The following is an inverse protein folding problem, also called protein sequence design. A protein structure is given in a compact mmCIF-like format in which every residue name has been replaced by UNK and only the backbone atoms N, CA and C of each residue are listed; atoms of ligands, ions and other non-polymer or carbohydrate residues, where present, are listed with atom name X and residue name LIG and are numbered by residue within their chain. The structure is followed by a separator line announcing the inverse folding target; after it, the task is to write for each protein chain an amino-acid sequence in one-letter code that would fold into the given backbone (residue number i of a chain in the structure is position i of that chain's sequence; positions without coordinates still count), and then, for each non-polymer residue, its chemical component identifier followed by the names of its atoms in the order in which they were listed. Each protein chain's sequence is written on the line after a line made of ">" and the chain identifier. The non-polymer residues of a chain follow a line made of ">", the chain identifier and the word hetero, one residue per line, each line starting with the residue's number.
data_IF_006724595090
#
_entry.id   IF_006724595090
#
_cell.length_a   1.000
_cell.length_b   1.000
_cell.length_c   1.000
_cell.angle_alpha   90.00
_cell.angle_beta   90.00
_cell.angle_gamma   90.00
#
_symmetry.space_group_name_H-M   'P 1'
#
loop_
_entity.id
_entity.type
_entity.pdbx_description
1 polymer ?
#
# COMPACT_ATOMS: atom_id res chain seq x y z
N UNK A 1 12.89 36.75 13.65
CA UNK A 1 12.77 36.21 12.42
C UNK A 1 14.13 35.06 12.41
N UNK A 2 12.90 33.65 11.52
CA UNK A 2 14.39 32.52 11.72
C UNK A 2 13.27 31.21 10.98
N UNK A 3 13.77 30.73 9.92
CA UNK A 3 13.53 30.17 8.83
C UNK A 3 13.85 29.02 8.94
N UNK A 4 13.58 27.64 9.16
CA UNK A 4 13.63 26.37 8.40
C UNK A 4 12.20 25.58 8.04
N UNK A 5 12.51 25.22 6.61
CA UNK A 5 10.89 24.61 6.56
C UNK A 5 10.93 22.66 6.73
N UNK A 6 9.62 22.92 7.02
CA UNK A 6 8.62 21.87 7.20
C UNK A 6 9.47 20.64 8.36
N UNK A 7 10.31 21.20 9.88
CA UNK A 7 10.42 20.96 10.91
C UNK A 7 9.57 21.67 12.06
N UNK A 8 8.70 22.36 12.37
CA UNK A 8 7.58 23.41 13.10
C UNK A 8 6.72 24.31 12.10
N UNK A 9 5.69 23.44 11.83
CA UNK A 9 4.37 24.62 11.61
C UNK A 9 3.73 25.11 13.08
N UNK A 10 4.13 26.65 13.17
CA UNK A 10 3.76 27.13 14.60
C UNK A 10 2.42 27.95 14.17
N UNK A 11 1.47 27.64 14.46
CA UNK A 11 0.16 28.22 14.70
C UNK A 11 0.03 29.11 16.19
N UNK A 12 0.27 30.84 15.21
CA UNK A 12 -0.16 31.61 16.34
C UNK A 12 -1.29 32.16 16.18
N UNK A 13 -2.08 32.35 17.60
CA UNK A 13 -3.27 33.13 17.63
C UNK A 13 -2.98 34.30 18.54
N UNK A 14 -4.11 35.14 18.47
CA UNK A 14 -4.17 36.21 19.31
C UNK A 14 -4.94 35.90 20.52
N UNK A 15 -5.10 34.61 21.11
CA UNK A 15 -5.91 34.14 22.12
C UNK A 15 -5.93 32.56 22.02
N UNK A 16 -5.78 32.02 23.08
CA UNK A 16 -5.84 30.76 23.63
C UNK A 16 -7.15 29.86 23.08
N UNK A 17 -8.31 30.65 23.39
CA UNK A 17 -9.47 30.65 22.72
C UNK A 17 -9.62 30.16 20.79
N UNK A 18 -8.72 31.25 20.42
CA UNK A 18 -8.63 31.19 19.11
C UNK A 18 -7.71 29.90 18.81
N UNK A 19 -6.74 29.56 19.35
CA UNK A 19 -5.85 28.66 19.44
C UNK A 19 -6.50 27.31 19.51
N UNK A 20 -7.29 26.78 20.39
CA UNK A 20 -8.30 25.83 20.56
C UNK A 20 -9.68 26.28 19.55
N UNK A 21 -9.85 26.50 18.88
CA UNK A 21 -10.64 26.45 17.66
C UNK A 21 -10.29 26.23 16.20
N UNK A 22 -9.00 26.48 16.22
CA UNK A 22 -8.04 26.38 15.13
C UNK A 22 -7.68 24.95 15.32
N UNK A 23 -7.19 24.41 16.38
CA UNK A 23 -6.68 22.81 16.80
C UNK A 23 -7.26 22.17 16.67
N UNK A 24 -8.38 22.39 17.24
CA UNK A 24 -9.84 21.41 17.00
C UNK A 24 -10.08 20.97 15.28
N UNK A 25 -9.92 22.27 14.59
CA UNK A 25 -10.48 22.40 13.11
C UNK A 25 -9.01 21.80 12.14
N UNK A 26 -7.91 21.52 12.97
CA UNK A 26 -6.97 20.91 12.54
C UNK A 26 -6.51 19.58 12.75
N UNK A 27 -7.17 19.46 13.48
CA UNK A 27 -7.34 17.71 14.36
C UNK A 27 -8.42 17.32 13.80
N UNK A 28 -9.98 17.88 13.16
CA UNK A 28 -11.00 17.21 12.21
C UNK A 28 -10.45 17.63 11.31
N UNK A 29 -9.49 17.98 10.60
CA UNK A 29 -8.79 17.39 9.08
C UNK A 29 -8.09 16.75 9.06
N UNK A 30 -7.06 16.33 9.92
CA UNK A 30 -6.28 15.66 9.93
C UNK A 30 -6.51 13.75 10.88
N UNK A 31 -7.69 13.80 11.49
CA UNK A 31 -8.41 12.79 11.81
C UNK A 31 -9.27 12.39 10.40
N UNK A 32 -9.80 13.19 9.70
CA UNK A 32 -10.57 12.78 8.58
C UNK A 32 -9.59 12.15 7.33
N UNK A 33 -8.25 13.16 7.33
CA UNK A 33 -6.83 12.27 6.14
C UNK A 33 -6.26 10.88 7.19
N UNK A 34 -6.76 10.41 8.22
CA UNK A 34 -6.34 9.66 8.87
C UNK A 34 -4.64 9.85 9.44
N UNK A 35 -5.05 10.82 10.09
CA UNK A 35 -3.48 11.17 10.72
C UNK A 35 -3.56 11.80 12.33
N UNK A 36 -2.99 10.42 13.18
CA UNK A 36 -3.07 10.85 14.25
C UNK A 36 -1.50 11.56 15.07
N UNK A 37 -2.38 12.76 15.35
CA UNK A 37 -1.01 14.05 15.87
C UNK A 37 -0.32 13.02 17.40
N UNK A 38 0.71 13.26 17.47
CA UNK A 38 1.35 12.93 18.54
C UNK A 38 1.84 14.36 19.56
N UNK A 39 0.91 14.25 20.66
CA UNK A 39 1.03 14.87 21.50
C UNK A 39 2.04 15.58 22.17
N UNK A 40 2.85 14.72 21.94
CA UNK A 40 4.43 14.64 22.83
C UNK A 40 5.52 15.40 22.15
N UNK A 41 5.09 15.76 20.11
CA UNK A 41 5.55 16.44 19.71
C UNK A 41 4.84 17.81 19.90
N UNK A 42 3.68 18.04 20.20
CA UNK A 42 2.68 19.45 20.28
C UNK A 42 3.07 20.38 21.41
N UNK A 43 3.59 21.57 21.52
CA UNK A 43 3.75 22.56 22.56
C UNK A 43 2.73 23.64 22.02
N UNK A 44 3.04 24.35 23.04
CA UNK A 44 1.74 25.53 23.15
C UNK A 44 2.72 26.32 23.75
N UNK A 45 3.21 27.94 23.40
CA UNK A 45 3.97 28.88 23.95
C UNK A 45 2.82 29.84 24.20
N UNK A 46 3.24 30.73 25.44
CA UNK A 46 2.67 32.15 25.68
C UNK A 46 3.53 33.42 25.37
N UNK A 47 3.08 34.35 24.09
CA UNK A 47 4.00 35.21 23.87
C UNK A 47 3.39 36.58 24.72
N UNK A 48 3.90 37.54 25.19
CA UNK A 48 3.30 39.06 25.85
C UNK A 48 4.95 39.98 25.40
N UNK A 49 4.52 40.65 24.76
CA UNK A 49 5.56 41.79 23.96
C UNK A 49 6.55 40.91 23.30
N UNK A 50 6.45 39.98 23.08
CA UNK A 50 8.18 39.25 22.10
C UNK A 50 8.15 38.50 23.55
N UNK A 51 8.05 38.31 24.82
CA UNK A 51 8.77 38.00 25.81
C UNK A 51 7.72 36.48 26.06
N UNK A 52 8.54 35.35 26.25
CA UNK A 52 7.80 33.87 26.22
C UNK A 52 7.55 34.01 27.92
N UNK A 53 6.11 33.80 28.27
CA UNK A 53 5.77 33.85 29.56
C UNK A 53 5.91 32.26 30.20
N UNK A 54 6.38 32.33 31.21
CA UNK A 54 6.84 30.81 32.15
C UNK A 54 6.32 29.95 32.40
N UNK A 55 4.77 29.92 32.43
CA UNK A 55 3.61 28.97 32.95
C UNK A 55 2.67 28.52 31.81
N UNK A 56 3.69 28.48 30.43
CA UNK A 56 3.45 27.31 29.34
C UNK A 56 4.10 25.64 29.47
N UNK A 57 3.38 25.17 29.70
CA UNK A 57 3.76 23.25 29.66
C UNK A 57 4.99 23.22 29.44
N UNK A 58 5.89 22.21 29.97
CA UNK A 58 7.52 21.70 29.86
C UNK A 58 7.91 21.12 28.65
N UNK A 59 7.60 21.92 27.35
CA UNK A 59 8.10 21.17 26.60
C UNK A 59 9.25 21.83 25.94
N UNK A 60 10.29 22.64 25.93
CA UNK A 60 11.47 23.32 25.17
C UNK A 60 11.84 23.05 23.74
N UNK A 61 11.26 23.91 23.04
CA UNK A 61 11.53 24.08 21.48
C UNK A 61 12.59 24.07 21.21
N UNK A 62 13.14 22.39 20.66
CA UNK A 62 14.33 21.87 20.88
C UNK A 62 14.97 22.56 19.22
N UNK A 63 16.20 23.18 19.56
CA UNK A 63 17.65 23.60 18.76
C UNK A 63 17.74 22.94 17.16
N UNK A 64 16.48 22.64 16.79
CA UNK A 64 17.02 21.84 15.03
C UNK A 64 17.99 20.36 15.40
N UNK A 65 17.78 20.09 16.53
CA UNK A 65 18.98 19.07 16.52
C UNK A 65 18.27 17.50 17.09
N UNK A 66 16.82 17.21 16.53
CA UNK A 66 16.25 16.35 17.23
C UNK A 66 16.83 15.27 16.62
N UNK A 67 17.47 14.58 17.14
CA UNK A 67 17.94 13.12 17.33
C UNK A 67 16.47 12.39 16.45
N UNK A 68 15.90 12.26 15.14
CA UNK A 68 15.19 11.41 15.50
C UNK A 68 15.48 9.86 15.98
N UNK A 69 15.62 9.94 17.17
CA UNK A 69 16.02 8.45 17.89
C UNK A 69 15.50 7.08 16.91
N UNK A 70 16.51 6.72 16.56
CA UNK A 70 16.09 5.72 15.50
C UNK A 70 15.41 4.75 15.46
N UNK A 71 13.85 5.02 14.88
CA UNK A 71 12.94 4.17 15.11
C UNK A 71 13.69 2.02 15.27
N UNK A 72 13.79 1.88 16.74
CA UNK A 72 14.70 0.87 16.98
C UNK A 72 14.26 -0.55 16.37
N UNK A 73 15.72 -1.06 15.87
CA UNK A 73 15.24 -2.21 14.77
C UNK A 73 14.16 -2.95 15.62
N UNK A 74 13.35 -3.00 14.48
CA UNK A 74 12.07 -3.60 15.48
C UNK A 74 10.71 -2.84 15.16
N UNK A 75 10.79 -1.70 15.28
CA UNK A 75 9.25 -0.82 15.27
C UNK A 75 9.42 -0.13 13.52
N UNK A 76 8.75 -1.73 12.90
CA UNK A 76 8.80 -0.71 11.51
C UNK A 76 7.32 -0.53 11.37
N UNK A 77 7.02 0.71 10.76
CA UNK A 77 6.09 1.00 10.59
C UNK A 77 5.14 0.19 9.45
N UNK A 78 3.68 0.53 9.57
CA UNK A 78 3.18 -0.67 9.21
C UNK A 78 2.58 -0.01 7.84
N UNK A 79 3.22 -0.73 6.35
CA UNK A 79 3.23 0.19 5.27
C UNK A 79 2.76 -0.85 4.29
N UNK A 80 1.18 0.38 3.92
CA UNK A 80 0.76 -0.14 2.48
C UNK A 80 -0.13 -2.09 2.20
N UNK A 81 -1.64 -2.24 2.56
CA UNK A 81 -2.55 -3.26 1.83
C UNK A 81 -1.39 -4.04 0.61
N UNK A 82 -2.36 -5.24 -0.14
CA UNK A 82 -1.46 -6.13 -0.48
C UNK A 82 -2.29 -6.35 -2.16
N UNK A 83 -2.17 -6.14 -3.18
CA UNK A 83 -2.45 -6.61 -4.49
C UNK A 83 -1.35 -7.01 -5.27
N UNK A 84 -1.10 -8.57 -4.94
CA UNK A 84 0.09 -9.13 -5.57
C UNK A 84 -0.55 -9.20 -7.04
N UNK A 85 0.72 -8.91 -7.84
CA UNK A 85 0.69 -9.02 -9.01
C UNK A 85 0.52 -10.68 -9.06
N UNK A 86 -0.30 -11.41 -10.54
CA UNK A 86 -0.50 -13.02 -10.43
C UNK A 86 0.40 -12.85 -11.27
N UNK A 87 1.30 -14.11 -11.30
CA UNK A 87 1.87 -14.78 -12.29
C UNK A 87 1.08 -15.25 -13.69
N UNK A 88 2.26 -14.74 -14.93
CA UNK A 88 1.79 -15.28 -15.91
C UNK A 88 0.60 -16.65 -16.36
N UNK A 89 1.91 -17.89 -16.00
CA UNK A 89 1.35 -19.06 -15.51
C UNK A 89 -0.04 -19.39 -14.87
N UNK A 90 -0.05 -18.78 -13.62
CA UNK A 90 -1.20 -18.83 -12.77
C UNK A 90 -2.28 -18.52 -13.53
N UNK A 91 -2.44 -17.36 -14.23
CA UNK A 91 -3.13 -16.52 -14.73
C UNK A 91 -3.94 -17.38 -16.39
N UNK A 92 -3.07 -17.89 -16.96
CA UNK A 92 -3.01 -18.80 -18.06
C UNK A 92 -3.71 -20.29 -18.03
N UNK A 93 -3.23 -20.87 -17.09
CA UNK A 93 -3.94 -21.74 -15.99
C UNK A 93 -5.33 -21.73 -15.89
N UNK A 94 -5.72 -20.36 -15.15
CA UNK A 94 -6.80 -20.38 -14.34
C UNK A 94 -7.92 -19.70 -15.90
N UNK A 95 -7.31 -19.46 -16.68
CA UNK A 95 -7.80 -18.73 -17.79
C UNK A 95 -8.46 -20.35 -18.74
N UNK A 96 -7.42 -21.23 -18.78
CA UNK A 96 -7.73 -22.46 -19.52
C UNK A 96 -8.60 -23.26 -18.29
N UNK A 97 -9.32 -22.84 -17.88
CA UNK A 97 -9.93 -23.55 -16.56
C UNK A 97 -11.80 -22.90 -16.84
N UNK A 98 -11.47 -21.75 -16.90
CA UNK A 98 -12.48 -20.97 -17.01
C UNK A 98 -13.11 -21.24 -18.83
N UNK A 99 -12.29 -20.83 -19.90
CA UNK A 99 -12.53 -21.45 -20.47
C UNK A 99 -13.39 -22.73 -20.87
N UNK A 100 -12.61 -23.45 -20.56
CA UNK A 100 -13.24 -25.14 -20.73
C UNK A 100 -14.76 -25.38 -19.73
N UNK A 101 -14.97 -24.89 -18.35
CA UNK A 101 -16.09 -24.73 -17.96
C UNK A 101 -17.44 -24.25 -18.98
N UNK A 102 -17.09 -22.82 -19.19
CA UNK A 102 -17.88 -22.05 -19.86
C UNK A 102 -18.29 -22.59 -21.21
N UNK A 103 -17.18 -23.28 -21.76
CA UNK A 103 -17.59 -23.92 -23.25
C UNK A 103 -18.77 -25.09 -23.01
N UNK A 104 -18.66 -25.37 -21.65
CA UNK A 104 -19.91 -26.95 -20.73
C UNK A 104 -21.00 -26.00 -20.27
N UNK A 105 -21.16 -24.71 -20.07
CA UNK A 105 -22.14 -23.92 -19.61
C UNK A 105 -22.96 -23.51 -20.78
N UNK A 106 -21.86 -23.12 -22.33
CA UNK A 106 -22.55 -22.54 -23.09
C UNK A 106 -23.74 -23.14 -24.07
N UNK A 107 -25.20 -22.68 -23.67
CA UNK A 107 -26.42 -23.42 -24.66
C UNK A 107 -26.45 -23.38 -25.98
N UNK A 108 -25.44 -22.12 -26.36
CA UNK A 108 -25.15 -21.81 -27.88
C UNK A 108 -25.26 -22.68 -28.94
N UNK A 109 -25.66 -23.32 -29.83
CA UNK A 109 -26.07 -24.32 -30.80
C UNK A 109 -24.67 -24.22 -31.79
N UNK A 110 -24.06 -22.67 -32.25
CA UNK A 110 -22.71 -22.69 -32.98
C UNK A 110 -21.31 -23.21 -31.32
N UNK A 111 -21.44 -23.01 -30.33
CA UNK A 111 -20.54 -23.73 -29.70
C UNK A 111 -20.54 -25.12 -29.10
N UNK A 112 -21.83 -25.77 -29.61
CA UNK A 112 -21.56 -27.51 -29.63
C UNK A 112 -20.58 -28.17 -30.80
N UNK A 113 -20.58 -27.47 -31.98
CA UNK A 113 -19.00 -27.63 -33.00
C UNK A 113 -18.00 -27.31 -31.77
N UNK A 114 -17.58 -26.91 -31.19
CA UNK A 114 -16.27 -26.30 -30.61
C UNK A 114 -16.44 -27.49 -29.42
N UNK A 115 -17.63 -28.20 -28.90
CA UNK A 115 -17.33 -29.21 -27.66
C UNK A 115 -17.23 -30.17 -28.69
N UNK A 116 -18.31 -30.64 -29.73
CA UNK A 116 -17.45 -32.14 -30.13
C UNK A 116 -16.21 -32.21 -30.89
N UNK A 117 -16.08 -30.98 -31.13
CA UNK A 117 -14.44 -31.43 -31.80
C UNK A 117 -13.27 -31.28 -30.88
N UNK A 118 -13.40 -30.87 -29.29
CA UNK A 118 -12.79 -31.16 -28.33
C UNK A 118 -12.83 -32.28 -27.52
N UNK A 119 -14.10 -33.26 -27.34
CA UNK A 119 -14.70 -33.97 -27.28
C UNK A 119 -13.86 -35.06 -28.16
N UNK A 120 -13.62 -35.19 -29.79
CA UNK A 120 -13.07 -35.95 -30.08
C UNK A 120 -11.68 -35.87 -30.39
N UNK A 121 -10.83 -34.34 -29.96
CA UNK A 121 -9.54 -34.65 -30.06
C UNK A 121 -8.78 -35.09 -28.59
N UNK A 122 -9.81 -35.77 -27.46
CA UNK A 122 -9.54 -36.18 -26.40
C UNK A 122 -9.64 -37.45 -26.81
N UNK A 123 -10.69 -38.13 -27.50
CA UNK A 123 -10.69 -39.25 -27.42
C UNK A 123 -9.54 -39.98 -28.83
N UNK A 124 -9.23 -39.16 -29.34
CA UNK A 124 -8.11 -39.84 -30.37
C UNK A 124 -6.98 -39.17 -29.61
N UNK A 125 -6.50 -39.21 -28.13
CA UNK A 125 -5.63 -39.08 -27.47
C UNK A 125 -5.05 -37.42 -27.88
N UNK A 126 -5.38 -36.77 -28.41
CA UNK A 126 -4.83 -35.83 -28.48
C UNK A 126 -4.69 -34.45 -27.28
N UNK A 127 -3.78 -33.66 -27.37
CA UNK A 127 -4.01 -32.80 -26.21
C UNK A 127 -5.29 -31.45 -26.27
N UNK A 128 -6.23 -31.66 -25.32
CA UNK A 128 -7.13 -31.04 -25.31
C UNK A 128 -7.33 -29.85 -24.44
N UNK A 129 -8.30 -28.76 -24.32
CA UNK A 129 -8.33 -27.92 -23.42
C UNK A 129 -8.68 -28.53 -22.45
N UNK A 130 -9.52 -29.33 -22.51
CA UNK A 130 -10.70 -30.18 -21.09
C UNK A 130 -9.39 -30.72 -20.48
N UNK A 131 -8.55 -31.46 -21.16
CA UNK A 131 -7.79 -32.48 -20.30
C UNK A 131 -6.60 -31.64 -19.71
N UNK A 132 -6.26 -30.10 -20.27
CA UNK A 132 -5.43 -29.71 -19.73
C UNK A 132 -6.00 -28.54 -18.39
N UNK A 133 -7.49 -28.32 -18.52
CA UNK A 133 -8.22 -27.74 -17.80
C UNK A 133 -8.41 -28.57 -16.46
N UNK A 134 -8.65 -29.99 -16.92
CA UNK A 134 -8.82 -30.78 -15.31
C UNK A 134 -7.52 -31.14 -14.61
N UNK A 135 -6.13 -31.40 -15.43
CA UNK A 135 -4.73 -31.14 -14.39
C UNK A 135 -4.57 -29.95 -14.03
N UNK A 136 -4.96 -28.90 -14.65
CA UNK A 136 -4.85 -27.54 -14.04
C UNK A 136 -5.62 -27.65 -12.64
N UNK A 137 -7.14 -27.79 -12.65
CA UNK A 137 -8.02 -27.36 -11.40
C UNK A 137 -7.46 -28.82 -10.49
N UNK A 138 -6.47 -29.73 -10.37
CA UNK A 138 -6.38 -30.79 -9.56
C UNK A 138 -5.17 -30.10 -9.09
N UNK A 139 -4.13 -29.30 -9.49
CA UNK A 139 -3.49 -28.50 -8.77
C UNK A 139 -3.49 -27.60 -7.87
N UNK A 140 -5.32 -27.10 -7.84
CA UNK A 140 -5.51 -26.29 -6.79
C UNK A 140 -6.94 -27.58 -5.83
N UNK A 141 -6.69 -28.50 -5.63
CA UNK A 141 -7.59 -30.01 -4.98
C UNK A 141 -9.13 -29.38 -5.37
N UNK A 142 -9.48 -29.52 -6.82
CA UNK A 142 -10.76 -29.06 -7.59
C UNK A 142 -10.72 -30.25 -8.71
N UNK A 143 -11.61 -31.24 -8.79
CA UNK A 143 -12.10 -31.91 -9.95
C UNK A 143 -13.11 -31.57 -10.82
N UNK A 144 -12.77 -31.51 -12.17
CA UNK A 144 -13.36 -30.76 -12.89
C UNK A 144 -14.40 -32.26 -13.64
N UNK A 145 -16.06 -31.60 -13.84
CA UNK A 145 -16.86 -32.51 -14.23
C UNK A 145 -17.39 -31.62 -15.19
N UNK A 146 -16.77 -31.70 -16.40
CA UNK A 146 -17.39 -30.97 -17.44
C UNK A 146 -18.81 -31.61 -18.35
N UNK A 147 -19.76 -31.67 -17.69
CA UNK A 147 -20.88 -32.86 -18.10
C UNK A 147 -21.76 -31.50 -18.79
N UNK A 148 -22.19 -31.60 -20.18
CA UNK A 148 -22.91 -30.32 -20.30
C UNK A 148 -24.30 -30.95 -20.15
N UNK A 149 -25.51 -29.66 -20.11
CA UNK A 149 -25.23 -28.37 -19.69
C UNK A 149 -24.51 -27.75 -18.61
N UNK A 150 -24.57 -28.84 -17.47
CA UNK A 150 -24.23 -28.74 -16.09
C UNK A 150 -23.11 -28.57 -15.76
N UNK A 151 -21.53 -28.35 -15.98
CA UNK A 151 -20.30 -28.88 -15.25
C UNK A 151 -20.06 -28.39 -14.05
N UNK A 152 -20.12 -29.66 -13.52
CA UNK A 152 -19.25 -29.24 -11.95
C UNK A 152 -17.97 -29.63 -11.64
N UNK A 153 -18.26 -28.52 -10.38
CA UNK A 153 -16.59 -28.92 -9.86
C UNK A 153 -16.86 -29.50 -8.13
N UNK A 154 -15.79 -30.71 -8.14
CA UNK A 154 -15.90 -30.98 -6.79
C UNK A 154 -14.96 -30.58 -6.01
N UNK A 155 -14.82 -30.19 -4.70
CA UNK A 155 -13.67 -30.36 -3.81
C UNK A 155 -13.40 -31.48 -3.42
N UNK A 156 -11.71 -31.32 -3.04
CA UNK A 156 -11.22 -32.41 -2.28
C UNK A 156 -12.45 -33.11 -0.95
N UNK A 157 -12.88 -31.90 0.04
CA UNK A 157 -14.02 -32.36 0.48
C UNK A 157 -15.59 -33.16 0.39
N UNK A 158 -15.67 -33.11 -1.00
CA UNK A 158 -16.76 -33.61 -1.77
C UNK A 158 -17.65 -32.80 -1.92
N UNK A 159 -17.83 -31.73 -1.50
CA UNK A 159 -18.51 -30.71 -1.93
C UNK A 159 -18.24 -30.39 -3.88
N UNK A 160 -19.83 -30.37 -4.25
CA UNK A 160 -20.07 -30.02 -5.29
C UNK A 160 -20.25 -28.80 -6.04
N UNK A 161 -19.82 -28.16 -6.64
CA UNK A 161 -19.66 -27.01 -7.47
C UNK A 161 -20.11 -26.56 -8.10
N UNK A 162 -21.00 -25.48 -8.76
CA UNK A 162 -22.36 -25.04 -9.93
C UNK A 162 -21.84 -24.06 -10.27
N UNK A 163 -22.43 -23.62 -11.67
CA UNK A 163 -22.18 -22.23 -12.38
C UNK A 163 -21.02 -21.74 -11.46
N UNK A 164 -21.32 -20.00 -10.70
CA UNK A 164 -20.24 -19.09 -11.00
C UNK A 164 -19.30 -19.25 -9.33
N UNK A 165 -19.77 -20.39 -8.87
CA UNK A 165 -19.49 -20.86 -7.20
C UNK A 165 -18.09 -21.25 -7.35
N UNK A 166 -17.60 -22.48 -8.21
CA UNK A 166 -16.52 -22.55 -8.53
C UNK A 166 -15.15 -21.64 -8.49
N UNK A 167 -15.45 -20.39 -9.61
CA UNK A 167 -14.60 -19.13 -9.81
C UNK A 167 -14.53 -18.43 -8.42
N UNK A 168 -15.45 -18.66 -7.65
CA UNK A 168 -15.48 -17.87 -6.20
C UNK A 168 -14.44 -18.73 -5.47
N UNK A 169 -14.86 -19.75 -5.80
CA UNK A 169 -13.89 -20.95 -4.60
C UNK A 169 -12.33 -21.12 -5.03
N UNK A 170 -12.03 -21.17 -6.65
CA UNK A 170 -10.61 -20.97 -7.34
C UNK A 170 -10.49 -19.90 -6.71
N UNK A 171 -10.49 -18.76 -6.91
CA UNK A 171 -10.05 -17.09 -6.20
C UNK A 171 -9.44 -17.14 -4.52
N UNK A 172 -10.51 -17.98 -3.79
CA UNK A 172 -10.27 -18.26 -2.34
C UNK A 172 -9.07 -19.55 -2.34
N UNK A 173 -9.25 -20.15 -2.69
CA UNK A 173 -7.70 -21.34 -3.07
C UNK A 173 -6.00 -20.53 -3.32
N UNK A 174 -6.83 -20.27 -4.64
CA UNK A 174 -5.58 -19.15 -5.34
C UNK A 174 -4.87 -17.99 -4.32
N UNK A 175 -5.84 -17.19 -3.54
CA UNK A 175 -5.63 -16.39 -2.24
C UNK A 175 -4.45 -16.82 -1.10
N UNK A 176 -5.55 -18.13 -0.82
CA UNK A 176 -4.42 -19.04 0.45
C UNK A 176 -3.34 -19.76 -0.03
N UNK A 177 -2.99 -20.05 -1.21
CA UNK A 177 -1.80 -20.71 -1.93
C UNK A 177 -0.72 -19.47 -1.89
N UNK A 178 -1.47 -18.14 -1.85
CA UNK A 178 -0.21 -17.03 -2.56
C UNK A 178 0.14 -16.91 -1.11
N UNK A 179 -0.80 -16.84 0.04
CA UNK A 179 -0.30 -16.31 1.50
C UNK A 179 0.26 -17.45 2.07
N UNK A 180 0.14 -19.03 1.79
CA UNK A 180 1.30 -20.01 2.02
C UNK A 180 2.50 -19.54 1.24
N UNK A 181 2.93 -19.51 0.72
CA UNK A 181 3.87 -19.06 -0.52
C UNK A 181 4.53 -17.90 0.08
N UNK A 182 3.97 -16.51 0.56
CA UNK A 182 3.81 -15.89 1.41
C UNK A 182 4.87 -15.83 2.96
N UNK A 183 4.20 -16.78 3.56
CA UNK A 183 4.62 -17.14 4.80
C UNK A 183 6.13 -17.84 5.15
N UNK A 184 5.98 -18.73 3.68
CA UNK A 184 7.36 -19.51 3.94
C UNK A 184 8.29 -18.49 3.22
N UNK A 185 8.13 -17.12 3.33
CA UNK A 185 9.27 -16.76 2.77
C UNK A 185 9.62 -15.47 4.30
N UNK A 186 9.96 -16.57 4.89
CA UNK A 186 10.75 -15.20 5.89
C UNK A 186 11.18 -13.89 5.91
N UNK A 187 11.96 -13.67 5.13
CA UNK A 187 12.35 -12.60 5.29
C UNK A 187 11.58 -11.14 4.53
N UNK A 188 10.57 -11.33 4.15
CA UNK A 188 9.24 -10.96 4.14
C UNK A 188 8.10 -10.91 4.80
N UNK A 189 8.16 -12.28 5.48
CA UNK A 189 6.60 -12.26 6.42
C UNK A 189 6.60 -11.77 7.52
N UNK A 190 7.58 -10.77 7.87
CA UNK A 190 6.77 -10.19 8.84
C UNK A 190 6.30 -8.59 9.00
N UNK A 191 6.45 -8.23 7.60
CA UNK A 191 6.14 -6.93 7.04
C UNK A 191 4.74 -7.75 6.67
N UNK A 192 4.72 -8.62 6.06
CA UNK A 192 3.50 -8.73 4.97
C UNK A 192 2.06 -9.08 6.18
N UNK A 193 2.78 -10.28 7.35
CA UNK A 193 1.76 -10.47 8.09
C UNK A 193 0.99 -9.41 8.91
N UNK A 194 2.10 -7.99 9.38
CA UNK A 194 1.52 -6.92 9.64
C UNK A 194 0.56 -6.23 8.78
N UNK A 195 0.24 -6.04 7.65
CA UNK A 195 -0.02 -5.87 6.56
C UNK A 195 -1.47 -6.21 6.39
N UNK A 196 -1.70 -7.75 6.74
CA UNK A 196 -2.72 -8.65 6.55
C UNK A 196 -3.53 -8.33 7.80
N UNK A 197 -2.59 -8.06 8.82
CA UNK A 197 -3.70 -8.26 10.23
C UNK A 197 -4.17 -6.35 10.31
N UNK A 198 -3.38 -5.34 9.52
CA UNK A 198 -3.80 -4.25 9.71
C UNK A 198 -5.27 -3.93 9.30
N UNK A 199 -6.09 -3.69 10.38
CA UNK A 199 -7.66 -3.63 9.11
C UNK A 199 -8.17 -2.68 8.14
N UNK A 200 -7.10 -1.39 8.97
CA UNK A 200 -7.25 -0.20 7.79
C UNK A 200 -6.94 -0.44 6.38
N UNK A 201 -5.35 -0.65 6.48
CA UNK A 201 -4.24 -1.44 4.96
C UNK A 201 -5.27 -2.39 4.42
N UNK A 202 -5.96 -3.31 4.43
CA UNK A 202 -6.50 -4.46 4.19
C UNK A 202 -7.91 -4.23 3.95
N UNK A 203 -8.39 -3.09 3.77
CA UNK A 203 -9.72 -2.61 2.95
C UNK A 203 -9.28 -2.36 1.43
N UNK A 204 -10.13 -2.30 0.37
CA UNK A 204 -10.46 -2.16 -0.28
C UNK A 204 -9.86 -0.67 -1.09
N UNK A 205 -10.02 0.39 -0.20
CA UNK A 205 -10.00 1.75 -0.11
C UNK A 205 -8.33 2.11 -0.26
N UNK A 206 -7.57 0.93 0.25
CA UNK A 206 -6.05 1.05 -0.37
C UNK A 206 -5.88 1.53 -1.55
N UNK A 207 -6.08 0.52 -2.56
CA UNK A 207 -5.98 0.81 -3.99
C UNK A 207 -7.19 1.57 -4.71
N UNK A 208 -7.74 2.57 -3.87
CA UNK A 208 -8.69 3.43 -4.61
C UNK A 208 -8.04 4.18 -5.19
N UNK A 209 -6.62 4.67 -5.18
CA UNK A 209 -6.10 5.36 -6.18
C UNK A 209 -5.93 5.30 -7.40
N UNK A 210 -6.10 4.10 -8.03
CA UNK A 210 -5.98 3.19 -9.35
C UNK A 210 -7.08 3.35 -9.79
N UNK A 211 -8.40 3.10 -9.41
CA UNK A 211 -9.88 3.44 -9.84
C UNK A 211 -9.84 5.41 -9.77
N UNK A 212 -9.34 6.04 -8.84
CA UNK A 212 -9.61 7.52 -8.91
C UNK A 212 -8.39 8.02 -9.34
N UNK A 213 -7.72 7.49 -9.85
CA UNK A 213 -6.42 8.17 -11.01
C UNK A 213 -6.57 7.77 -12.56
N UNK A 214 -7.46 7.75 -12.98
CA UNK A 214 -7.44 6.85 -14.78
C UNK A 214 -6.11 7.48 -15.65
N UNK A 215 -5.92 8.76 -14.99
CA UNK A 215 -4.49 8.94 -16.19
C UNK A 215 -3.36 9.05 -15.23
N UNK A 216 -3.70 7.83 -14.12
CA UNK A 216 -1.88 7.80 -13.11
C UNK A 216 -0.92 6.56 -14.65
N UNK A 217 0.32 7.54 -14.68
CA UNK A 217 1.29 7.02 -15.57
C UNK A 217 0.94 5.29 -15.22
N UNK A 218 1.56 4.67 -16.20
CA UNK A 218 1.56 2.95 -15.73
C UNK A 218 2.68 2.89 -15.39
N UNK A 219 4.33 3.39 -15.34
CA UNK A 219 5.30 3.55 -14.80
C UNK A 219 5.48 3.61 -13.61
N UNK A 220 4.30 4.81 -12.88
CA UNK A 220 4.05 5.25 -11.54
C UNK A 220 3.50 3.65 -10.63
N UNK A 221 2.56 3.43 -11.49
CA UNK A 221 1.29 2.11 -10.86
C UNK A 221 2.55 0.78 -10.39
N UNK A 222 2.89 0.90 -11.45
CA UNK A 222 4.35 -0.75 -11.74
C UNK A 222 5.57 -0.38 -10.80
N UNK A 223 6.07 0.86 -10.54
CA UNK A 223 6.78 1.50 -9.51
C UNK A 223 6.27 1.50 -7.92
N UNK A 224 5.15 2.26 -8.29
CA UNK A 224 4.26 1.61 -6.67
C UNK A 224 4.34 0.14 -6.35
N UNK A 225 3.84 -0.85 -7.27
CA UNK A 225 3.61 -2.47 -6.71
C UNK A 225 5.35 -3.03 -6.48
N UNK A 226 6.34 -2.46 -7.66
CA UNK A 226 7.35 -2.60 -7.01
C UNK A 226 7.81 -2.83 -5.38
N UNK A 227 7.54 -1.49 -4.98
CA UNK A 227 7.64 -1.12 -3.60
C UNK A 227 7.14 -1.42 -2.76
N UNK A 228 5.67 -2.05 -3.08
CA UNK A 228 4.68 -2.57 -1.98
C UNK A 228 5.46 -4.22 -2.01
N UNK A 229 5.13 -4.57 -3.24
CA UNK A 229 5.76 -6.47 -2.76
C UNK A 229 7.40 -6.33 -2.84
N UNK A 230 7.58 -5.69 -2.75
CA UNK A 230 9.79 -5.57 -2.05
C UNK A 230 10.61 -6.28 -3.32
N UNK A 231 9.83 -5.95 -4.45
CA UNK A 231 10.42 -6.37 -5.51
C UNK A 231 11.65 -5.24 -6.17
N UNK A 232 12.49 -4.22 -5.40
CA UNK A 232 13.46 -3.67 -5.96
C UNK A 232 14.79 -4.08 -5.74
N UNK A 233 15.94 -4.12 -5.95
CA UNK A 233 16.89 -4.86 -5.60
C UNK A 233 17.70 -4.36 -4.66
N UNK A 234 17.37 -4.74 -3.87
CA UNK A 234 18.05 -4.98 -2.47
C UNK A 234 18.52 -6.06 -2.23
N UNK A 235 20.09 -6.49 -1.39
CA UNK A 235 20.60 -7.29 -1.05
C UNK A 235 19.56 -7.99 -0.56
N UNK A 236 18.63 -7.90 0.35
CA UNK A 236 17.84 -8.96 0.75
C UNK A 236 16.50 -9.34 -0.47
N UNK A 237 16.61 -8.68 -1.17
CA UNK A 237 16.22 -9.46 -2.70
C UNK A 237 16.63 -10.23 -3.47
N UNK A 238 18.06 -9.87 -4.01
CA UNK A 238 18.94 -10.58 -4.21
C UNK A 238 19.63 -12.28 -3.28
N UNK A 239 19.72 -12.01 -2.17
CA UNK A 239 20.02 -13.38 -1.42
C UNK A 239 18.39 -14.22 -1.71
N UNK A 240 17.34 -13.69 -0.89
CA UNK A 240 16.16 -14.32 -1.34
C UNK A 240 15.12 -14.86 -1.97
N UNK A 241 15.47 -13.88 -2.41
CA UNK A 241 14.21 -13.94 -3.88
C UNK A 241 14.52 -13.99 -5.43
N UNK A 242 15.82 -13.83 -6.03
CA UNK A 242 16.48 -14.16 -7.00
C UNK A 242 17.43 -15.03 -7.02
N UNK A 243 18.08 -15.21 -5.62
CA UNK A 243 19.23 -16.60 -5.61
C UNK A 243 20.55 -16.09 -5.96
N UNK A 244 20.65 -15.27 -6.61
CA UNK A 244 21.40 -14.39 -7.71
C UNK A 244 22.74 -14.09 -6.88
N UNK A 245 22.94 -14.38 -5.33
CA UNK A 245 23.59 -14.47 -4.65
C UNK A 245 23.62 -14.55 -3.28
N UNK A 246 23.14 -15.73 -3.26
CA UNK A 246 22.60 -16.37 -1.52
C UNK A 246 23.75 -16.63 -0.54
N UNK A 247 24.73 -16.39 -0.73
CA UNK A 247 25.75 -16.34 0.70
C UNK A 247 26.43 -14.98 0.69
N UNK A 248 26.21 -14.13 -0.59
CA UNK A 248 26.27 -12.40 0.23
C UNK A 248 25.65 -12.01 1.62
N UNK A 249 26.66 -10.96 2.04
CA UNK A 249 26.06 -10.27 3.18
C UNK A 249 25.17 -9.44 3.02
N UNK A 250 24.21 -9.82 4.12
CA UNK A 250 22.93 -8.98 3.74
C UNK A 250 23.01 -7.26 4.14
N UNK A 251 24.13 -6.59 4.64
CA UNK A 251 24.18 -5.34 4.95
C UNK A 251 23.80 -4.61 4.31
N UNK A 252 22.88 -3.51 4.63
CA UNK A 252 22.81 -2.66 3.78
C UNK A 252 24.39 -1.59 3.37
N UNK A 253 23.68 -1.17 2.13
CA UNK A 253 25.25 -0.70 1.27
C UNK A 253 25.57 1.02 1.46
N UNK A 254 24.15 1.26 2.48
CA UNK A 254 24.69 2.76 2.16
C UNK A 254 25.10 3.10 4.12
N UNK A 255 24.59 1.85 4.74
CA UNK A 255 24.61 2.58 6.48
C UNK A 255 25.62 1.23 7.00
N UNK A 256 25.85 0.09 6.36
CA UNK A 256 26.51 -1.29 7.11
C UNK A 256 25.83 -1.88 8.65
N UNK A 257 24.63 -1.40 8.80
CA UNK A 257 23.95 -1.50 10.36
C UNK A 257 23.18 -2.34 10.28
N UNK A 258 22.16 -2.72 9.27
CA UNK A 258 21.04 -3.17 9.34
C UNK A 258 21.15 -4.33 8.21
N UNK A 259 19.91 -5.11 7.69
CA UNK A 259 20.07 -6.00 6.24
C UNK A 259 19.38 -4.72 5.45
N UNK A 260 19.41 -4.73 4.01
CA UNK A 260 19.42 -3.98 3.29
C UNK A 260 17.97 -4.57 2.62
N UNK A 261 16.90 -4.02 3.40
CA UNK A 261 15.11 -4.32 3.32
C UNK A 261 15.07 -3.19 2.16
N UNK A 262 13.89 -2.98 1.77
CA UNK A 262 13.05 -1.62 1.38
C UNK A 262 12.42 -1.22 2.36
N UNK A 263 11.70 -1.43 3.50
CA UNK A 263 11.38 -1.22 4.72
C UNK A 263 12.65 -0.14 5.25
N UNK A 264 13.78 -0.86 5.28
CA UNK A 264 14.86 -0.45 5.95
C UNK A 264 15.57 0.84 5.06
N UNK A 265 15.83 0.90 3.48
CA UNK A 265 15.72 2.22 3.08
C UNK A 265 14.67 3.08 3.31
N UNK A 266 13.39 2.64 2.96
CA UNK A 266 13.13 4.02 2.92
C UNK A 266 12.59 4.50 4.07
N UNK A 267 12.91 3.92 5.54
CA UNK A 267 12.44 4.80 6.82
C UNK A 267 13.36 4.59 7.70
N UNK A 268 14.20 3.61 8.04
CA UNK A 268 15.18 3.52 9.14
C UNK A 268 16.66 3.32 8.71
N UNK A 269 17.04 3.52 7.60
CA UNK A 269 18.59 3.40 7.19
C UNK A 269 19.28 5.32 7.27
N UNK A 270 20.06 5.22 8.16
CA UNK A 270 20.40 6.57 8.76
C UNK A 270 20.89 7.59 7.77
N UNK A 271 21.38 7.06 6.70
CA UNK A 271 22.14 7.68 5.48
C UNK A 271 20.90 8.22 4.53
N UNK A 272 20.19 8.15 4.92
CA UNK A 272 18.88 8.06 3.76
C UNK A 272 17.72 9.16 4.74
N UNK A 273 17.41 8.46 5.83
CA UNK A 273 16.23 8.93 7.03
C UNK A 273 16.35 10.28 6.97
N UNK A 274 17.25 11.12 7.11
CA UNK A 274 17.58 12.25 7.95
C UNK A 274 17.37 13.72 6.50
N UNK A 275 17.39 12.99 4.95
CA UNK A 275 17.46 13.96 4.00
C UNK A 275 16.03 13.11 3.16
N UNK A 276 16.04 12.52 2.83
CA UNK A 276 15.18 11.84 1.17
C UNK A 276 13.78 11.42 2.12
N UNK A 277 14.07 10.49 3.29
CA UNK A 277 12.31 10.05 4.22
C UNK A 277 11.94 11.29 4.92
N UNK A 278 12.72 12.55 5.13
CA UNK A 278 11.99 13.54 5.37
C UNK A 278 11.63 14.04 4.05
N UNK A 279 12.42 14.30 3.07
CA UNK A 279 11.71 15.42 2.25
C UNK A 279 10.75 15.08 1.44
N UNK A 280 10.63 13.05 1.33
CA UNK A 280 9.03 13.06 0.87
C UNK A 280 8.17 12.65 1.99
N UNK A 281 7.90 12.94 3.35
CA UNK A 281 7.21 13.39 4.01
C UNK A 281 6.74 14.29 4.10
N UNK A 282 7.65 15.92 4.40
CA UNK A 282 7.53 16.79 3.68
C UNK A 282 6.37 17.11 2.61
N UNK A 283 6.83 16.57 1.45
CA UNK A 283 5.85 16.63 0.41
C UNK A 283 4.56 16.64 0.54
N UNK A 284 4.35 15.17 0.94
CA UNK A 284 3.26 14.74 1.53
C UNK A 284 2.72 15.69 2.36
N UNK A 285 3.11 15.87 3.47
CA UNK A 285 2.19 16.94 4.32
C UNK A 285 2.00 18.55 3.79
N UNK A 286 3.31 18.59 3.13
CA UNK A 286 2.72 19.86 2.23
C UNK A 286 1.50 20.07 1.34
N UNK A 287 0.61 18.73 0.63
CA UNK A 287 -0.15 18.79 0.10
C UNK A 287 -1.55 19.10 1.01
N UNK A 288 -1.61 18.12 1.96
CA UNK A 288 -2.40 18.43 3.05
C UNK A 288 -2.36 19.71 3.90
N UNK A 289 -1.12 20.24 3.90
CA UNK A 289 -1.43 21.83 4.70
C UNK A 289 -1.81 23.03 3.24
N UNK A 290 -1.70 22.98 2.21
CA UNK A 290 -2.65 23.20 1.39
C UNK A 290 -4.05 23.37 1.63
N UNK A 291 -4.36 22.71 1.34
CA UNK A 291 -5.78 21.87 1.49
C UNK A 291 -6.46 22.59 2.54
N UNK A 292 -5.70 22.48 3.76
CA UNK A 292 -6.00 23.19 5.16
C UNK A 292 -6.47 24.49 5.22
N UNK A 293 -5.34 25.08 4.51
CA UNK A 293 -5.49 26.24 4.66
C UNK A 293 -6.27 27.08 3.83
N UNK A 294 -6.44 26.52 2.47
CA UNK A 294 -7.54 26.59 1.53
C UNK A 294 -8.93 26.51 2.28
N UNK A 295 -9.36 25.32 2.86
CA UNK A 295 -10.18 25.43 4.03
C UNK A 295 -10.60 26.29 4.68
N UNK A 296 -9.66 26.73 5.39
CA UNK A 296 -9.37 28.44 6.85
C UNK A 296 -9.65 29.39 5.94
N UNK A 297 -9.87 29.64 4.69
CA UNK A 297 -9.61 31.02 3.88
C UNK A 297 -8.34 31.47 4.02
N UNK A 298 -7.33 31.05 4.51
CA UNK A 298 -6.01 31.67 4.08
C UNK A 298 -5.19 31.76 2.86
N UNK A 299 -6.14 31.70 2.15
CA UNK A 299 -5.49 31.43 0.78
C UNK A 299 -6.69 30.84 -0.30
N UNK A 300 -6.94 31.68 -1.49
CA UNK A 300 -7.68 31.47 -2.07
C UNK A 300 -7.86 30.25 -2.92
N UNK A 301 -6.99 29.43 -3.26
CA UNK A 301 -6.83 27.76 -4.02
C UNK A 301 -5.31 27.21 -4.06
N UNK A 302 -5.73 26.24 -3.61
CA UNK A 302 -4.44 25.13 -3.14
C UNK A 302 -3.79 24.96 -4.42
N UNK A 303 -2.31 25.03 -4.39
CA UNK A 303 -1.06 24.73 -5.81
C UNK A 303 -1.40 23.25 -5.81
N UNK A 304 -1.02 22.82 -7.03
CA UNK A 304 -1.23 21.82 -7.36
C UNK A 304 -0.06 21.05 -7.20
N UNK A 305 -0.41 19.26 -6.29
CA UNK A 305 0.34 18.73 -5.45
C UNK A 305 1.57 18.74 -6.13
N UNK A 306 2.41 18.95 -7.46
CA UNK A 306 3.47 18.78 -8.23
C UNK A 306 4.06 20.03 -8.05
N UNK A 307 3.44 21.14 -7.89
CA UNK A 307 3.97 22.81 -7.51
C UNK A 307 5.61 22.48 -6.99
N UNK A 308 6.22 23.26 -7.20
CA UNK A 308 7.41 23.89 -6.57
C UNK A 308 7.25 24.78 -5.62
N UNK A 309 6.19 25.52 -5.51
CA UNK A 309 5.65 26.21 -4.46
C UNK A 309 5.83 25.85 -2.17
N UNK A 310 6.84 26.18 -2.04
CA UNK A 310 6.78 25.96 -0.50
C UNK A 310 5.85 26.93 0.54
N UNK A 311 5.53 26.08 1.44
CA UNK A 311 4.72 26.85 2.58
C UNK A 311 5.40 28.17 2.83
N UNK A 312 4.63 29.06 3.07
CA UNK A 312 4.96 30.09 3.79
C UNK A 312 5.13 30.33 4.88
N UNK A 313 6.20 31.18 5.51
CA UNK A 313 5.87 30.98 6.97
C UNK A 313 5.33 31.92 7.59
N UNK A 314 4.42 32.36 7.06
CA UNK A 314 3.52 33.27 7.29
C UNK A 314 2.19 33.32 6.07
N UNK A 315 0.85 33.27 6.56
CA UNK A 315 -0.45 33.39 6.14
C UNK A 315 -1.34 34.17 6.80
N UNK A 316 -2.05 35.17 6.78
CA UNK A 316 -2.85 36.02 7.51
C UNK A 316 -3.91 36.08 6.10
N UNK A 317 -5.29 35.94 7.26
CA UNK A 317 -6.23 35.74 7.04
C UNK A 317 -7.86 36.60 7.65
N UNK A 318 -8.93 37.44 6.93
CA UNK A 318 -9.69 38.19 8.20
C UNK A 318 -9.95 37.81 9.18
N UNK A 319 -10.05 36.29 9.96
CA UNK A 319 -10.25 35.81 11.13
C UNK A 319 -9.21 34.56 11.86
N UNK A 320 -8.17 34.38 11.09
CA UNK A 320 -6.93 33.73 11.60
C UNK A 320 -5.59 33.95 11.02
N UNK A 321 -4.21 34.45 11.69
CA UNK A 321 -2.87 34.26 11.16
C UNK A 321 -2.41 33.00 11.78
N UNK A 322 -2.04 32.82 10.83
CA UNK A 322 -1.04 31.20 10.89
C UNK A 322 0.55 31.93 10.48
N UNK A 323 1.50 31.28 11.54
CA UNK A 323 2.98 31.67 10.95
C UNK A 323 3.07 29.98 10.96
#
# INVERSE_FOLDING_TARGET
>A
MLFEVLRKQIVFTASESKLSRVMKSVRAAMEYEGLIRNPKKCAVAHFKRGVRVAESTSLLMSDGNINIQMLEDGQQYKFLGERGLRSVETEYKETKVKAAVNLYLNRDPAMKMVREYVEEAESKGYQSMTKEAGKYAEEYGLQLQLNYPDPACVTEEGEVLFGDKWKTRLRKLQEARMERVVEEQKWQEKLITARKEDGDLNTEQCFWWLSKWPTCPTRAIAGMFEIYEQLLPTRLYAIHKTQASPTSDPSCRLCGTAPESLAHLLSACPALAQTKYLARHDAVLKVLFFDIIEYLGLIETSPPWYSPTKPQPVYEGAHAQSF
#
